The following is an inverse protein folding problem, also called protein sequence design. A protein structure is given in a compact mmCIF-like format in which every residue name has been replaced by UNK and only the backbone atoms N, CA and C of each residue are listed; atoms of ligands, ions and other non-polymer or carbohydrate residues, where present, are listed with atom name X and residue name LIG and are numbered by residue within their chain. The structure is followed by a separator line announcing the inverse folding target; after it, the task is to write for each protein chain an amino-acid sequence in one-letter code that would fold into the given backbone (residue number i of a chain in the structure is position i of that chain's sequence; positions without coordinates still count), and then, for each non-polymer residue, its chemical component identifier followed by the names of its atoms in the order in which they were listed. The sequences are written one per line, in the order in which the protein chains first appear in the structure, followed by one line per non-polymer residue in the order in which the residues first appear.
data_IF_983503371683
#
_entry.id   IF_983503371683
#
_cell.length_a   1.000
_cell.length_b   1.000
_cell.length_c   1.000
_cell.angle_alpha   90.00
_cell.angle_beta   90.00
_cell.angle_gamma   90.00
#
_symmetry.space_group_name_H-M   'P 1'
#
loop_
_entity.id
_entity.type
_entity.pdbx_description
1 polymer ?
#
# COMPACT_ATOMS: atom_id res chain seq x y z
N UNK A 1 -44.23 -35.52 -34.69
CA UNK A 1 -43.54 -34.63 -35.69
C UNK A 1 -42.61 -34.13 -34.09
N UNK A 2 -41.63 -34.80 -33.91
CA UNK A 2 -40.26 -34.23 -32.98
C UNK A 2 -39.78 -33.18 -33.39
N UNK A 3 -39.39 -31.99 -33.15
CA UNK A 3 -38.11 -31.37 -33.48
C UNK A 3 -37.39 -31.75 -32.50
N UNK A 4 -36.32 -32.23 -32.81
CA UNK A 4 -34.49 -32.11 -32.15
C UNK A 4 -34.62 -30.59 -32.65
N UNK A 5 -34.71 -29.90 -31.56
CA UNK A 5 -33.48 -28.69 -31.69
C UNK A 5 -32.19 -28.81 -31.88
N UNK A 6 -31.38 -28.55 -32.53
CA UNK A 6 -29.71 -29.08 -32.80
C UNK A 6 -28.90 -28.76 -32.00
N UNK A 7 -28.43 -29.61 -31.11
CA UNK A 7 -27.60 -29.97 -30.03
C UNK A 7 -26.69 -28.30 -30.40
N UNK A 8 -25.94 -28.36 -31.58
CA UNK A 8 -24.80 -27.23 -31.85
C UNK A 8 -25.42 -25.77 -31.39
N UNK A 9 -26.91 -25.53 -31.45
CA UNK A 9 -27.57 -24.16 -30.98
C UNK A 9 -27.38 -24.08 -29.65
N UNK A 10 -27.65 -25.03 -28.78
CA UNK A 10 -27.29 -24.54 -27.12
C UNK A 10 -25.69 -25.01 -27.19
N UNK A 11 -24.90 -25.97 -27.88
CA UNK A 11 -23.73 -25.57 -27.42
C UNK A 11 -22.67 -24.19 -28.00
N UNK A 12 -23.66 -23.61 -29.02
CA UNK A 12 -23.11 -22.21 -29.67
C UNK A 12 -23.86 -21.56 -28.48
N UNK A 13 -24.95 -21.25 -27.91
CA UNK A 13 -25.64 -20.65 -27.02
C UNK A 13 -24.55 -20.84 -25.80
N UNK A 14 -24.60 -21.73 -24.88
CA UNK A 14 -23.75 -22.59 -24.10
C UNK A 14 -22.16 -20.87 -24.01
N UNK A 15 -21.44 -21.34 -25.61
CA UNK A 15 -19.83 -21.06 -25.99
C UNK A 15 -20.01 -19.67 -25.76
N UNK A 16 -21.33 -19.14 -26.58
CA UNK A 16 -21.25 -17.36 -26.32
C UNK A 16 -21.49 -17.00 -25.12
N UNK A 17 -22.32 -17.50 -23.86
CA UNK A 17 -22.52 -17.00 -22.91
C UNK A 17 -21.56 -17.46 -22.35
N UNK A 18 -20.54 -18.42 -22.04
CA UNK A 18 -19.22 -18.59 -21.66
C UNK A 18 -18.28 -17.14 -22.43
N UNK A 19 -17.96 -16.95 -23.73
CA UNK A 19 -17.35 -16.39 -24.21
C UNK A 19 -17.96 -14.42 -23.23
N UNK A 20 -19.12 -14.57 -23.55
CA UNK A 20 -19.90 -12.94 -22.43
C UNK A 20 -18.65 -13.06 -21.10
N UNK A 21 -19.08 -13.89 -20.68
CA UNK A 21 -18.44 -13.59 -19.03
C UNK A 21 -16.89 -13.57 -19.30
N UNK A 22 -16.35 -14.03 -19.86
CA UNK A 22 -14.83 -14.17 -19.89
C UNK A 22 -14.52 -12.42 -20.57
N UNK A 23 -15.49 -11.59 -21.10
CA UNK A 23 -15.32 -10.25 -21.84
C UNK A 23 -15.78 -9.44 -20.65
N UNK A 24 -16.45 -9.94 -19.45
CA UNK A 24 -16.75 -9.03 -18.53
C UNK A 24 -15.67 -9.03 -17.37
N UNK A 25 -14.95 -9.54 -17.41
CA UNK A 25 -13.95 -10.27 -16.23
C UNK A 25 -13.00 -9.07 -15.66
N UNK A 26 -12.69 -8.09 -16.53
CA UNK A 26 -12.01 -7.00 -16.11
C UNK A 26 -12.21 -5.84 -16.46
N UNK A 27 -13.35 -5.17 -16.02
CA UNK A 27 -14.28 -3.95 -16.21
C UNK A 27 -13.08 -2.46 -15.60
N UNK A 28 -12.65 -3.10 -14.27
CA UNK A 28 -11.63 -2.14 -13.36
C UNK A 28 -10.43 -2.38 -13.23
N UNK A 29 -9.28 -1.97 -13.03
CA UNK A 29 -7.91 -2.50 -12.60
C UNK A 29 -7.52 -1.32 -11.64
N UNK A 30 -7.04 -1.57 -10.58
CA UNK A 30 -6.43 -0.07 -9.50
C UNK A 30 -5.23 -0.87 -8.75
N UNK A 31 -4.24 0.40 -9.24
CA UNK A 31 -3.13 0.28 -7.25
C UNK A 31 -2.93 1.04 -7.15
N UNK A 32 -2.70 1.05 -5.70
CA UNK A 32 -2.22 2.20 -4.96
C UNK A 32 -1.01 1.82 -4.29
N UNK A 33 0.27 2.49 -4.63
CA UNK A 33 1.74 2.46 -4.31
C UNK A 33 2.06 3.77 -3.42
N UNK A 34 2.38 3.12 -1.92
CA UNK A 34 3.05 3.61 -1.00
C UNK A 34 4.64 3.12 -0.75
N UNK A 35 5.41 4.14 -1.14
CA UNK A 35 6.73 4.37 -1.02
C UNK A 35 6.92 4.78 0.20
N UNK A 36 7.69 4.24 1.34
CA UNK A 36 8.15 4.94 2.58
C UNK A 36 9.91 5.06 2.63
N UNK A 37 10.45 6.31 2.72
CA UNK A 37 11.79 6.66 2.28
C UNK A 37 12.59 6.27 3.54
N UNK A 38 13.95 6.17 3.85
CA UNK A 38 14.89 6.21 4.81
C UNK A 38 14.74 7.42 5.30
N UNK A 39 14.53 8.52 4.86
CA UNK A 39 14.70 9.99 5.33
C UNK A 39 12.80 10.48 6.20
N UNK A 40 12.07 9.45 5.81
CA UNK A 40 11.00 9.17 6.49
C UNK A 40 9.79 10.34 5.80
N UNK A 41 10.07 10.93 4.80
CA UNK A 41 9.41 11.15 3.20
C UNK A 41 8.46 9.86 2.84
N UNK A 42 7.33 10.28 1.92
CA UNK A 42 6.45 9.26 1.26
C UNK A 42 6.26 9.10 0.31
N UNK A 43 5.84 8.40 -0.94
CA UNK A 43 5.65 8.75 -2.09
C UNK A 43 4.25 8.07 -1.89
N UNK A 44 2.82 8.51 -2.89
CA UNK A 44 2.29 8.10 -3.48
C UNK A 44 1.72 7.58 -4.88
N UNK A 45 1.36 6.86 -5.46
CA UNK A 45 1.65 6.65 -6.87
C UNK A 45 -0.02 5.75 -6.94
N UNK A 46 -0.90 6.09 -7.72
CA UNK A 46 -2.11 6.13 -7.77
C UNK A 46 -2.60 5.29 -9.01
N UNK A 47 -2.67 4.40 -9.91
CA UNK A 47 -2.99 3.80 -11.08
C UNK A 47 -4.09 3.16 -11.08
N UNK A 48 -5.27 3.74 -11.24
CA UNK A 48 -6.33 3.04 -12.57
C UNK A 48 -6.80 2.94 -13.48
N UNK A 49 -7.66 1.91 -13.90
CA UNK A 49 -7.88 1.50 -15.52
C UNK A 49 -9.15 0.95 -15.67
N UNK A 50 -9.77 1.72 -16.35
CA UNK A 50 -11.30 1.22 -16.25
C UNK A 50 -11.83 0.97 -17.87
N UNK A 51 -12.49 0.02 -18.21
CA UNK A 51 -12.49 0.07 -19.86
C UNK A 51 -13.94 1.13 -19.99
N UNK A 52 -14.37 1.55 -20.90
CA UNK A 52 -15.18 2.73 -21.57
C UNK A 52 -16.20 2.02 -21.64
N UNK A 53 -17.02 0.63 -21.77
CA UNK A 53 -17.91 -0.05 -21.61
C UNK A 53 -18.46 0.15 -19.89
N UNK A 54 -17.35 -0.05 -19.23
CA UNK A 54 -17.73 -0.35 -17.72
C UNK A 54 -18.41 1.84 -17.49
N UNK A 55 -17.64 2.55 -17.64
CA UNK A 55 -17.91 3.74 -17.61
C UNK A 55 -19.11 4.35 -18.32
N UNK A 56 -19.38 3.63 -19.40
CA UNK A 56 -20.56 4.00 -19.98
C UNK A 56 -22.09 3.30 -20.00
N UNK A 57 -22.08 1.96 -19.44
CA UNK A 57 -22.63 1.43 -18.05
C UNK A 57 -23.14 2.47 -17.03
N UNK A 58 -22.37 3.19 -16.38
CA UNK A 58 -22.57 3.79 -15.07
C UNK A 58 -23.11 5.09 -15.56
N UNK A 59 -23.31 5.56 -16.75
CA UNK A 59 -23.92 6.22 -17.15
C UNK A 59 -22.70 8.17 -16.55
N UNK A 60 -21.21 7.65 -16.50
CA UNK A 60 -20.31 8.10 -16.28
C UNK A 60 -18.70 8.32 -16.80
N UNK A 61 -19.03 8.85 -18.10
CA UNK A 61 -18.10 9.22 -19.21
C UNK A 61 -17.09 9.83 -18.07
N UNK A 62 -17.28 10.77 -17.73
CA UNK A 62 -16.33 12.28 -17.27
C UNK A 62 -15.80 11.98 -15.52
N UNK A 63 -16.14 10.72 -14.92
CA UNK A 63 -15.46 9.98 -13.38
C UNK A 63 -14.20 10.12 -13.49
N UNK A 64 -13.36 9.54 -14.58
CA UNK A 64 -11.66 9.50 -14.35
C UNK A 64 -11.04 11.12 -14.45
N UNK A 65 -12.08 12.04 -15.51
CA UNK A 65 -11.43 13.33 -15.35
C UNK A 65 -12.09 14.19 -14.03
N UNK A 66 -13.06 13.58 -13.74
CA UNK A 66 -13.70 14.39 -11.97
C UNK A 66 -12.81 13.75 -11.40
N UNK A 67 -12.73 12.29 -11.10
CA UNK A 67 -11.83 12.07 -10.39
C UNK A 67 -9.88 12.75 -10.02
N UNK A 68 -9.81 12.59 -11.16
CA UNK A 68 -8.27 13.69 -11.71
C UNK A 68 -8.34 15.18 -11.56
N UNK A 69 -9.59 15.78 -11.42
CA UNK A 69 -9.74 16.96 -11.12
C UNK A 69 -9.47 17.52 -9.81
N UNK A 70 -10.48 16.52 -8.78
CA UNK A 70 -10.58 16.03 -7.55
C UNK A 70 -9.30 16.19 -6.52
N UNK A 71 -8.33 14.95 -7.50
CA UNK A 71 -6.87 14.57 -6.94
C UNK A 71 -6.28 15.94 -6.92
N UNK A 72 -6.06 16.78 -8.29
CA UNK A 72 -5.18 17.76 -8.80
C UNK A 72 -5.70 18.99 -7.18
N UNK A 73 -7.05 19.01 -6.87
CA UNK A 73 -7.37 20.19 -5.86
C UNK A 73 -6.58 19.57 -4.54
N UNK A 74 -6.09 18.31 -4.33
CA UNK A 74 -5.58 18.24 -3.26
C UNK A 74 -3.88 17.45 -3.30
N UNK A 75 -3.86 18.36 -4.08
CA UNK A 75 -1.99 18.62 -4.29
C UNK A 75 -1.18 17.25 -5.12
N UNK A 76 -2.56 16.43 -5.84
CA UNK A 76 -1.78 15.62 -6.60
C UNK A 76 -1.34 15.53 -8.07
N UNK A 77 -0.05 15.44 -8.41
CA UNK A 77 -0.13 15.39 -10.33
C UNK A 77 -0.65 13.89 -11.08
N UNK A 78 -1.85 14.97 -11.13
CA UNK A 78 -2.88 13.67 -12.03
C UNK A 78 -3.02 14.03 -13.50
N UNK A 79 -3.25 12.54 -14.32
CA UNK A 79 -3.68 13.17 -15.74
C UNK A 79 -4.06 11.63 -15.69
N UNK A 80 -4.84 11.95 -16.87
CA UNK A 80 -6.28 11.25 -17.52
C UNK A 80 -5.80 10.43 -18.99
N UNK A 81 -5.69 9.91 -19.60
CA UNK A 81 -4.90 8.74 -20.70
C UNK A 81 -6.22 8.04 -21.39
N UNK A 82 -6.45 8.36 -22.60
CA UNK A 82 -6.94 6.89 -23.21
C UNK A 82 -6.43 6.02 -24.04
N UNK A 83 -6.34 5.03 -23.31
CA UNK A 83 -5.66 3.73 -24.03
C UNK A 83 -6.64 3.04 -25.19
N UNK A 84 -7.20 3.41 -26.16
CA UNK A 84 -8.17 2.51 -26.85
C UNK A 84 -9.40 1.85 -26.66
N UNK A 85 -9.87 1.05 -25.48
CA UNK A 85 -11.05 0.77 -25.09
C UNK A 85 -10.89 0.51 -23.12
N UNK A 86 -9.90 1.34 -22.55
CA UNK A 86 -9.82 1.90 -21.33
C UNK A 86 -9.27 3.17 -21.14
N UNK A 87 -10.07 4.04 -20.34
CA UNK A 87 -9.60 4.95 -19.44
C UNK A 87 -8.46 4.84 -18.32
N UNK A 88 -7.62 5.82 -18.77
CA UNK A 88 -6.25 5.61 -17.42
C UNK A 88 -6.43 6.65 -16.67
N UNK A 89 -6.33 6.20 -15.22
CA UNK A 89 -5.69 7.97 -14.57
C UNK A 89 -4.69 7.03 -13.89
N UNK A 90 -3.58 8.19 -13.81
CA UNK A 90 -2.20 8.05 -12.92
C UNK A 90 -2.40 9.69 -12.16
N UNK A 91 -1.96 9.54 -11.01
CA UNK A 91 -2.02 10.29 -9.85
C UNK A 91 -1.05 10.34 -8.91
N UNK A 92 0.38 10.94 -8.85
CA UNK A 92 1.28 11.14 -7.98
C UNK A 92 1.43 12.44 -6.65
N UNK A 93 1.79 11.95 -5.41
CA UNK A 93 1.68 12.69 -4.78
C UNK A 93 2.79 12.33 -3.94
N UNK A 94 3.69 13.68 -3.28
CA UNK A 94 5.10 13.15 -2.59
C UNK A 94 4.57 14.32 -1.42
N UNK A 95 5.26 13.60 -0.17
CA UNK A 95 4.41 13.86 1.56
C UNK A 95 6.38 14.43 1.60
N UNK A 96 6.78 15.28 2.20
CA UNK A 96 7.53 15.57 3.44
C UNK A 96 7.76 14.93 4.57
N UNK A 97 9.26 14.57 5.09
CA UNK A 97 8.87 14.11 6.29
C UNK A 97 8.54 15.14 6.77
N UNK A 98 7.35 14.64 8.22
CA UNK A 98 6.90 15.21 9.09
C UNK A 98 8.05 15.41 10.51
N UNK A 99 8.42 16.36 10.75
CA UNK A 99 9.17 16.38 11.34
C UNK A 99 8.72 16.17 13.07
N UNK A 100 7.16 16.14 13.41
CA UNK A 100 6.65 15.41 14.19
C UNK A 100 6.71 13.92 14.45
N UNK A 101 7.36 13.58 14.95
CA UNK A 101 6.85 11.88 14.93
C UNK A 101 5.98 11.87 16.10
N UNK A 102 4.61 12.81 15.62
CA UNK A 102 3.38 12.79 16.16
C UNK A 102 2.54 11.71 15.82
N UNK A 103 2.38 10.68 16.50
CA UNK A 103 0.89 9.14 16.64
C UNK A 103 0.39 9.91 15.10
N UNK A 104 0.11 9.50 14.26
CA UNK A 104 -0.77 9.55 13.16
C UNK A 104 -2.03 10.03 13.77
N UNK A 105 -2.73 11.37 13.59
CA UNK A 105 -3.74 11.36 14.40
C UNK A 105 -4.75 10.56 13.49
N UNK A 106 -5.85 9.76 14.42
CA UNK A 106 -6.69 9.39 13.42
C UNK A 106 -7.74 10.41 13.46
N UNK A 107 -7.59 11.40 13.46
CA UNK A 107 -8.33 12.45 12.64
C UNK A 107 -8.48 13.42 12.06
N UNK A 108 -6.75 12.87 11.57
CA UNK A 108 -6.66 13.65 10.08
C UNK A 108 -6.81 12.38 8.99
N UNK A 109 -7.40 11.36 9.14
CA UNK A 109 -7.52 10.01 8.47
C UNK A 109 -9.14 10.40 7.80
N UNK A 110 -9.60 10.00 6.04
CA UNK A 110 -10.40 10.07 5.60
C UNK A 110 -11.55 9.27 6.70
N UNK A 111 -12.87 9.21 6.38
CA UNK A 111 -13.94 8.61 6.52
C UNK A 111 -13.66 7.15 6.18
N UNK A 112 -13.80 5.79 7.13
CA UNK A 112 -13.93 4.82 6.77
C UNK A 112 -12.31 3.85 6.68
N UNK A 113 -11.34 5.20 7.02
CA UNK A 113 -9.95 4.42 7.43
C UNK A 113 -9.92 4.36 9.08
N UNK A 114 -9.81 3.18 9.67
CA UNK A 114 -9.13 3.07 11.07
C UNK A 114 -7.65 2.64 11.17
N UNK A 115 -6.51 3.30 12.05
CA UNK A 115 -5.28 2.94 12.07
C UNK A 115 -5.41 2.39 13.64
N UNK A 116 -4.46 1.67 14.07
CA UNK A 116 -4.11 1.37 15.07
C UNK A 116 -2.76 0.70 15.27
N UNK A 117 -1.80 1.76 16.04
CA UNK A 117 -0.60 1.45 16.08
C UNK A 117 -0.49 1.35 17.77
N UNK A 118 0.55 0.35 18.35
CA UNK A 118 1.19 0.24 19.07
C UNK A 118 2.83 -0.49 18.87
N UNK A 119 3.60 0.49 19.76
CA UNK A 119 5.25 -0.11 20.17
C UNK A 119 5.91 -0.59 21.05
N UNK A 120 6.17 -1.53 20.95
CA UNK A 120 6.77 -2.43 22.12
C UNK A 120 8.33 -2.27 21.75
N UNK A 121 8.69 -1.23 22.65
CA UNK A 121 10.38 -0.90 23.11
C UNK A 121 10.63 -1.98 23.24
N UNK A 122 12.40 -2.04 22.35
CA UNK A 122 13.24 -3.17 22.97
C UNK A 122 14.84 -2.59 22.91
N UNK A 123 15.92 -2.79 23.71
CA UNK A 123 17.31 -2.25 23.62
C UNK A 123 17.58 -2.27 22.24
N UNK A 124 17.56 -2.78 22.08
CA UNK A 124 18.31 -2.01 19.94
C UNK A 124 17.33 -2.34 19.28
N UNK A 125 16.11 -2.85 19.77
CA UNK A 125 15.23 -2.13 18.15
C UNK A 125 14.00 -2.30 18.76
N UNK A 126 13.15 -1.67 18.26
CA UNK A 126 11.62 -1.52 19.17
C UNK A 126 10.37 -2.32 17.66
N UNK A 127 9.99 -3.01 18.40
CA UNK A 127 8.86 -3.51 16.95
C UNK A 127 7.76 -2.90 17.22
N UNK A 128 7.15 -1.99 16.09
CA UNK A 128 6.40 -1.34 15.64
C UNK A 128 5.23 -2.55 15.03
N UNK A 129 3.55 -2.56 15.32
CA UNK A 129 2.74 -3.02 14.89
C UNK A 129 1.86 -1.93 14.39
N UNK A 130 1.35 -2.37 13.44
CA UNK A 130 0.44 -1.23 12.66
C UNK A 130 -1.03 -2.04 12.32
N UNK A 131 -1.80 -2.10 12.32
CA UNK A 131 -3.21 -2.46 12.21
C UNK A 131 -4.07 -1.39 11.19
N UNK A 132 -4.54 -1.52 10.26
CA UNK A 132 -5.89 -0.57 9.52
C UNK A 132 -6.80 -1.43 8.85
N UNK A 133 -7.73 -0.69 9.18
CA UNK A 133 -8.96 -0.84 8.55
C UNK A 133 -9.70 -0.08 7.82
N UNK A 134 -9.84 -0.45 6.32
CA UNK A 134 -10.31 0.44 5.67
C UNK A 134 -11.42 -0.01 4.54
N UNK A 135 -12.41 0.97 4.53
CA UNK A 135 -13.91 0.82 3.68
C UNK A 135 -13.70 1.53 2.83
N UNK A 136 -12.92 1.22 1.39
CA UNK A 136 -12.87 2.28 0.75
C UNK A 136 -14.15 2.89 -0.01
N UNK A 137 -15.56 2.49 0.22
CA UNK A 137 -16.51 3.43 -0.45
C UNK A 137 -16.69 4.73 0.58
N UNK A 138 -16.30 4.13 1.73
CA UNK A 138 -16.56 5.58 2.77
C UNK A 138 -15.59 6.46 2.44
N UNK A 139 -14.06 6.18 2.07
CA UNK A 139 -13.48 6.83 1.95
C UNK A 139 -13.05 7.89 0.96
N UNK A 140 -14.23 7.50 0.07
CA UNK A 140 -14.47 8.83 -1.21
C UNK A 140 -15.03 10.10 -0.28
N UNK A 141 -14.38 11.44 -0.31
CA UNK A 141 -15.17 12.40 -0.15
C UNK A 141 -16.42 12.91 -0.69
N UNK A 142 -17.05 13.74 0.25
CA UNK A 142 -18.39 14.33 0.24
C UNK A 142 -17.98 15.23 -1.14
N UNK A 143 -18.96 15.20 -2.63
CA UNK A 143 -18.60 15.91 -3.42
C UNK A 143 -19.35 15.36 -4.51
N UNK A 144 -18.89 15.71 -5.92
CA UNK A 144 -19.22 15.28 -7.22
C UNK A 144 -18.76 13.64 -7.16
N UNK A 145 -17.79 13.11 -7.03
CA UNK A 145 -17.46 12.01 -7.39
C UNK A 145 -18.29 10.85 -6.77
N UNK A 146 -18.58 11.64 -4.99
CA UNK A 146 -19.60 10.57 -4.22
C UNK A 146 -20.66 10.66 -4.83
N UNK A 147 -21.11 11.79 -5.38
CA UNK A 147 -22.39 11.72 -6.05
C UNK A 147 -22.81 11.32 -7.02
N UNK A 148 -22.00 11.02 -8.39
CA UNK A 148 -21.69 10.35 -9.37
C UNK A 148 -21.62 8.72 -9.29
N UNK A 149 -21.06 8.29 -8.26
CA UNK A 149 -21.22 6.56 -7.83
C UNK A 149 -22.51 6.80 -7.05
N UNK A 150 -23.20 7.33 -6.21
CA UNK A 150 -24.06 7.22 -5.65
C UNK A 150 -25.80 6.96 -6.30
N UNK A 151 -25.20 7.58 -7.54
CA UNK A 151 -26.73 7.40 -8.82
C UNK A 151 -26.49 6.19 -9.17
N UNK A 152 -25.43 5.32 -8.94
CA UNK A 152 -25.31 4.00 -9.64
C UNK A 152 -26.39 3.47 -9.04
N UNK A 153 -26.96 2.56 -9.43
CA UNK A 153 -28.18 1.39 -8.96
C UNK A 153 -27.05 0.46 -8.27
N UNK A 154 -27.44 -0.60 -6.93
CA UNK A 154 -26.41 -1.03 -6.29
C UNK A 154 -26.21 -2.26 -6.73
N UNK A 155 -27.28 -2.93 -7.73
CA UNK A 155 -27.41 -4.14 -8.26
C UNK A 155 -26.13 -3.66 -9.43
N UNK A 156 -25.94 -2.71 -10.16
CA UNK A 156 -24.68 -2.64 -11.02
C UNK A 156 -23.70 -1.99 -9.95
N UNK A 157 -23.87 -1.33 -9.30
CA UNK A 157 -22.03 -1.43 -8.37
C UNK A 157 -21.67 -2.98 -7.82
N UNK A 158 -22.53 -3.78 -7.46
CA UNK A 158 -22.24 -4.91 -7.08
C UNK A 158 -21.61 -5.80 -8.35
N UNK A 159 -22.43 -5.91 -9.36
CA UNK A 159 -21.72 -6.53 -10.50
C UNK A 159 -20.51 -6.25 -11.14
N UNK A 160 -20.38 -4.73 -10.88
CA UNK A 160 -19.24 -3.59 -11.89
C UNK A 160 -18.02 -3.66 -10.71
N UNK A 161 -17.88 -4.03 -8.99
CA UNK A 161 -16.86 -4.05 -8.23
C UNK A 161 -16.73 -5.15 -7.68
N UNK A 162 -17.69 -6.07 -7.73
CA UNK A 162 -17.27 -7.71 -7.42
C UNK A 162 -15.78 -7.92 -8.14
N UNK A 163 -15.66 -7.90 -9.62
CA UNK A 163 -14.42 -7.79 -10.48
C UNK A 163 -13.52 -7.19 -10.85
N UNK A 164 -13.29 -5.96 -9.33
CA UNK A 164 -12.25 -5.14 -9.75
C UNK A 164 -11.54 -6.05 -8.70
N UNK A 165 -9.83 -5.64 -9.39
CA UNK A 165 -8.54 -6.11 -8.88
C UNK A 165 -8.16 -4.65 -8.37
N UNK A 166 -8.05 -4.63 -7.08
CA UNK A 166 -7.64 -3.18 -6.71
C UNK A 166 -6.15 -3.70 -5.81
N UNK A 167 -5.24 -3.30 -6.05
CA UNK A 167 -3.86 -3.87 -5.00
C UNK A 167 -3.29 -2.32 -4.31
N UNK A 168 -3.46 -3.13 -3.04
CA UNK A 168 -2.40 -1.75 -1.97
C UNK A 168 -1.24 -2.00 -2.05
N UNK A 169 -0.19 -1.48 -2.76
CA UNK A 169 1.32 -1.95 -2.17
C UNK A 169 1.81 -1.13 -1.30
N UNK A 170 2.82 -1.29 -0.51
CA UNK A 170 3.47 -0.77 0.58
C UNK A 170 5.15 -1.19 0.39
N UNK A 171 5.82 -0.17 0.15
CA UNK A 171 7.20 -0.29 -0.08
C UNK A 171 7.90 -0.04 0.92
N UNK A 172 8.70 -0.34 2.27
CA UNK A 172 9.02 0.08 3.50
C UNK A 172 10.58 0.22 3.03
N UNK A 173 11.19 0.90 3.71
CA UNK A 173 12.82 1.22 3.57
C UNK A 173 13.43 -0.21 4.44
N UNK A 174 12.75 -0.73 5.34
CA UNK A 174 13.25 -1.90 6.20
C UNK A 174 12.16 -3.31 5.76
N UNK A 175 12.61 -4.22 6.14
CA UNK A 175 11.70 -5.50 6.21
C UNK A 175 10.68 -5.21 7.03
N UNK A 176 9.78 -5.93 6.38
CA UNK A 176 8.70 -6.51 7.44
C UNK A 176 8.84 -7.71 8.32
N UNK A 177 8.81 -7.93 9.26
CA UNK A 177 8.91 -9.21 10.57
C UNK A 177 7.69 -9.67 10.01
N UNK A 178 6.64 -9.33 9.92
CA UNK A 178 5.12 -10.20 9.84
C UNK A 178 4.41 -9.16 9.25
N UNK A 179 3.05 -9.94 8.39
CA UNK A 179 2.40 -8.96 7.87
C UNK A 179 1.07 -10.61 7.37
N UNK A 180 -0.16 -9.73 7.12
CA UNK A 180 -1.11 -10.80 6.56
C UNK A 180 -1.22 -10.03 5.03
N UNK A 181 -0.09 -9.52 4.61
CA UNK A 181 -0.23 -9.16 3.08
C UNK A 181 -0.14 -10.50 2.07
N UNK A 182 -1.13 -10.51 0.90
CA UNK A 182 -1.23 -11.22 -0.25
C UNK A 182 0.18 -11.70 -0.43
N UNK A 183 0.95 -11.00 -0.93
CA UNK A 183 2.02 -11.00 -1.56
C UNK A 183 3.51 -10.26 -0.51
N UNK A 184 3.96 -10.96 -0.86
CA UNK A 184 5.50 -10.31 -0.07
C UNK A 184 6.76 -10.41 -1.08
N UNK A 185 7.55 -9.02 -1.78
CA UNK A 185 8.53 -9.33 -2.34
C UNK A 185 9.53 -8.16 -1.88
N UNK A 186 10.44 -7.86 -2.67
CA UNK A 186 11.71 -7.27 -2.29
C UNK A 186 12.30 -7.62 -1.30
N UNK A 187 12.33 -9.25 -0.56
CA UNK A 187 12.72 -9.29 0.39
C UNK A 187 12.13 -9.56 1.61
N UNK A 188 10.97 -8.89 1.46
CA UNK A 188 10.12 -8.54 2.65
C UNK A 188 10.16 -6.82 3.15
N UNK A 189 10.31 -6.06 1.90
CA UNK A 189 10.44 -4.65 1.78
C UNK A 189 9.25 -4.25 1.38
N UNK A 190 8.10 -4.93 0.39
CA UNK A 190 7.44 -4.53 -0.06
C UNK A 190 5.88 -5.81 -0.01
N UNK A 191 5.34 -5.33 0.44
CA UNK A 191 3.93 -5.56 0.87
C UNK A 191 2.63 -5.35 -0.05
N UNK A 192 1.80 -6.31 -0.36
CA UNK A 192 0.49 -6.76 -1.74
C UNK A 192 -0.75 -7.02 -1.19
N UNK A 193 -1.59 -5.97 -0.56
CA UNK A 193 -2.94 -6.55 -0.65
C UNK A 193 -3.99 -6.29 -1.87
N UNK A 194 -5.07 -7.15 -1.98
CA UNK A 194 -6.12 -7.43 -2.78
C UNK A 194 -6.87 -7.06 -2.07
N UNK A 195 -7.15 -5.73 -2.26
CA UNK A 195 -8.31 -5.19 -1.86
C UNK A 195 -9.86 -5.13 -2.23
N UNK A 196 -10.60 -5.47 -1.86
CA UNK A 196 -11.87 -5.35 -1.82
C UNK A 196 -12.64 -4.09 -1.72
N UNK A 197 -12.97 -3.28 -2.65
CA UNK A 197 -13.93 -2.22 -2.63
C UNK A 197 -15.38 -2.13 -2.15
N UNK A 198 -15.68 -3.67 -2.18
CA UNK A 198 -16.96 -3.79 -1.34
C UNK A 198 -16.95 -4.05 0.19
N UNK A 199 -15.77 -4.29 0.65
CA UNK A 199 -15.52 -5.13 1.56
C UNK A 199 -15.01 -4.40 2.74
N UNK A 200 -14.86 -4.59 4.02
CA UNK A 200 -13.90 -3.63 4.80
C UNK A 200 -12.50 -4.45 4.66
N UNK A 201 -11.52 -3.77 4.01
CA UNK A 201 -10.41 -4.68 4.39
C UNK A 201 -9.39 -4.23 5.54
N UNK A 202 -8.74 -5.24 6.27
CA UNK A 202 -7.69 -5.20 6.99
C UNK A 202 -6.44 -5.50 6.88
N UNK A 203 -5.54 -4.50 7.16
CA UNK A 203 -4.03 -4.94 6.87
C UNK A 203 -3.62 -4.79 8.35
N UNK A 204 -2.81 -5.39 8.26
CA UNK A 204 -1.79 -5.13 9.46
C UNK A 204 -0.12 -5.76 8.93
N UNK A 205 0.69 -5.66 9.89
CA UNK A 205 2.06 -5.51 9.87
C UNK A 205 2.67 -5.24 11.00
N UNK A 206 4.74 -5.94 10.84
CA UNK A 206 4.77 -5.75 12.20
C UNK A 206 6.60 -5.30 11.29
N UNK A 207 7.02 -4.27 11.76
CA UNK A 207 8.45 -4.25 11.38
C UNK A 207 9.15 -3.61 12.80
N UNK A 208 10.30 -4.06 12.93
CA UNK A 208 11.52 -3.36 13.63
C UNK A 208 12.17 -2.55 13.56
N UNK A 209 12.33 -1.47 13.79
CA UNK A 209 12.67 -0.10 13.89
C UNK A 209 13.99 -0.28 14.61
N UNK A 210 15.04 -0.28 14.38
CA UNK A 210 16.14 0.35 14.87
C UNK A 210 16.14 1.22 15.94
N UNK A 211 16.80 1.14 17.24
CA UNK A 211 16.77 2.22 18.28
C UNK A 211 18.21 3.16 18.54
N UNK A 212 18.38 3.46 17.21
CA UNK A 212 19.71 4.32 16.86
C UNK A 212 20.56 5.06 18.12
N UNK A 213 19.70 5.71 19.18
CA UNK A 213 20.35 6.32 20.15
C UNK A 213 20.83 5.02 21.37
N UNK A 214 20.54 4.06 21.29
CA UNK A 214 20.98 3.14 21.99
C UNK A 214 22.21 2.54 21.59
N UNK A 215 22.12 2.24 20.42
CA UNK A 215 23.17 1.87 19.49
C UNK A 215 24.14 2.20 19.41
N UNK A 216 24.02 4.06 19.28
CA UNK A 216 25.04 5.08 19.50
C UNK A 216 25.93 4.60 20.89
N UNK A 217 24.96 5.07 22.35
CA UNK A 217 25.23 5.11 23.57
C UNK A 217 26.10 3.74 23.76
N UNK A 218 25.47 2.55 23.46
CA UNK A 218 26.19 1.15 23.31
C UNK A 218 27.49 1.39 22.93
N UNK A 219 27.31 1.51 21.83
CA UNK A 219 29.31 1.32 20.70
C UNK A 219 29.96 2.55 21.18
N UNK A 220 29.27 3.21 21.49
CA UNK A 220 30.47 4.37 22.02
C UNK A 220 30.78 4.07 23.59
N UNK A 221 30.26 3.29 24.47
CA UNK A 221 30.93 2.66 26.00
C UNK A 221 32.01 1.32 25.28
N UNK A 222 31.67 0.40 24.21
CA UNK A 222 32.56 -0.41 23.98
C UNK A 222 33.55 0.58 23.60
N UNK A 223 33.83 1.09 22.23
CA UNK A 223 34.95 1.73 22.21
C UNK A 223 35.54 1.98 22.99
N UNK A 224 35.44 2.86 23.93
CA UNK A 224 35.66 2.93 25.27
C UNK A 224 36.76 2.23 25.71
N UNK A 225 35.80 0.88 26.55
CA UNK A 225 36.10 0.00 26.88
C UNK A 225 37.55 -0.90 26.23
N UNK A 226 37.57 -0.76 24.96
CA UNK A 226 38.36 -1.35 23.68
C UNK A 226 39.45 -0.53 24.20
N UNK A 227 39.58 0.67 24.09
CA UNK A 227 41.26 1.29 23.82
C UNK A 227 41.47 1.42 25.34
N UNK A 228 40.52 1.56 26.33
CA UNK A 228 40.91 1.59 27.69
C UNK A 228 42.20 -0.02 27.99
N UNK A 229 41.35 -1.08 27.52
CA UNK A 229 42.22 -2.69 27.48
C UNK A 229 43.19 -2.48 26.99
N UNK A 230 43.33 -1.43 25.32
CA UNK A 230 44.55 -1.80 24.45
C UNK A 230 45.52 -0.46 25.00
N UNK A 231 45.25 0.55 26.57
CA UNK A 231 46.07 0.78 27.02
C UNK A 231 46.94 0.41 27.92
N UNK A 232 45.73 -0.37 28.53
CA UNK A 232 46.25 -1.39 29.63
C UNK A 232 47.54 -2.09 29.34
N UNK A 233 46.72 -2.89 27.87
CA UNK A 233 48.06 -3.78 27.34
C UNK A 233 48.89 -3.71 26.96
N UNK A 234 49.24 -2.35 26.12
CA UNK A 234 50.33 -1.65 26.04
C UNK A 234 51.28 -0.93 27.31
N UNK A 235 50.48 -0.95 28.59
CA UNK A 235 51.31 -0.42 29.24
C UNK A 235 51.88 -1.55 30.12
N UNK A 236 51.13 -3.03 30.53
CA UNK A 236 51.80 -4.44 30.95
C UNK A 236 52.71 -4.82 30.18
N UNK A 237 52.62 -4.65 28.73
CA UNK A 237 53.64 -5.18 27.98
C UNK A 237 54.99 -4.07 28.10
N UNK A 238 55.18 -3.20 28.86
CA UNK A 238 55.89 -2.41 28.73
C UNK A 238 56.73 -2.28 30.19
N UNK A 239 56.37 -2.71 31.22
CA UNK A 239 56.71 -3.30 32.80
C UNK A 239 57.15 -4.62 32.23
N UNK A 240 56.82 -5.71 31.70
CA UNK A 240 57.07 -6.84 31.55
C UNK A 240 59.10 -7.37 30.82
N UNK A 241 58.88 -5.59 29.94
CA UNK A 241 60.39 -5.49 29.12
C UNK A 241 61.27 -5.00 30.18
N UNK A 242 60.55 -4.67 31.01
CA UNK A 242 62.00 -3.40 32.20
C UNK A 242 62.66 -4.75 33.42
N UNK A 243 61.48 -5.55 33.59
CA UNK A 243 61.69 -6.42 34.54
C UNK A 243 63.03 -7.52 33.81
N UNK A 244 63.30 -7.59 32.12
CA UNK A 244 63.79 -8.63 31.90
C UNK A 244 65.30 -8.08 31.80
N UNK A 245 65.99 -6.70 31.72
CA UNK A 245 67.33 -5.89 31.74
C UNK A 245 67.58 -5.74 32.83
N UNK A 246 67.31 -6.18 34.06
CA UNK A 246 67.91 -6.14 35.32
C UNK A 246 68.28 -7.58 35.64
#
# INVERSE_FOLDING_TARGET
MSTRTPYYRQLLLAFLLTLMLFILSACADGEAHVTVNMDGSSDLDLNLSVTDSALGLMGQDNLMTTLANTLKQNNFQAEVSDQGDRTQLKATTHYEKSNTVSTFSTSDLPDGIQVEQSTTPGFFTSKLHIAAEADLLQTIPDGEVKDQISKVPGFLKNLLLKDVNFDFKLTLPIKAQDSNADLVEDHGKTLIWHVSPLNTNKLDLTVQVPNIRNIIITGGIALVLIIALLIWFMVRRRRTRQSRNV
#
